data_IF_754654001303
#
_entry.id   IF_754654001303
#
_cell.length_a   1.000
_cell.length_b   1.000
_cell.length_c   1.000
_cell.angle_alpha   90.00
_cell.angle_beta   90.00
_cell.angle_gamma   90.00
#
_symmetry.space_group_name_H-M   'P 1'
#
loop_
_entity.id
_entity.type
_entity.pdbx_description
1 polymer ?
#
# COMPACT_ATOMS: atom_id res chain seq x y z
N UNK A 1 25.77 49.90 5.32
CA UNK A 1 26.61 48.98 6.29
C UNK A 1 26.17 48.49 6.92
N UNK A 2 25.41 47.27 6.33
CA UNK A 2 25.24 46.28 7.23
C UNK A 2 25.76 44.74 7.23
N UNK A 3 25.26 44.60 8.48
CA UNK A 3 26.21 43.44 9.38
C UNK A 3 25.93 41.99 8.69
N UNK A 4 26.41 41.31 8.04
CA UNK A 4 26.08 39.78 7.41
C UNK A 4 26.62 39.22 9.14
N UNK A 5 25.41 38.86 9.31
CA UNK A 5 25.42 37.10 10.38
C UNK A 5 25.70 36.92 9.63
N UNK A 6 27.39 36.18 9.18
CA UNK A 6 27.46 35.09 8.80
C UNK A 6 27.22 34.14 10.31
N UNK A 7 26.43 33.85 10.41
CA UNK A 7 26.11 32.61 11.09
C UNK A 7 27.11 31.20 11.46
N UNK A 8 27.99 31.87 12.05
CA UNK A 8 28.87 30.08 12.35
C UNK A 8 28.75 29.13 12.63
N UNK A 9 28.46 27.85 12.24
CA UNK A 9 28.43 26.73 12.22
C UNK A 9 29.55 26.46 13.27
N UNK A 10 28.68 27.03 14.59
CA UNK A 10 30.12 26.72 15.91
C UNK A 10 30.40 25.61 15.75
N UNK A 11 31.87 25.00 15.43
CA UNK A 11 32.04 24.12 15.93
C UNK A 11 32.25 23.91 17.41
N UNK A 12 31.04 22.84 17.47
CA UNK A 12 30.66 22.50 19.02
C UNK A 12 32.02 21.34 19.08
N UNK A 13 32.32 21.31 20.44
CA UNK A 13 33.52 20.58 20.58
C UNK A 13 32.74 19.65 21.46
N UNK A 14 31.67 18.60 20.61
CA UNK A 14 30.88 17.60 21.01
C UNK A 14 31.41 16.46 22.50
N UNK A 15 32.70 16.51 22.25
CA UNK A 15 33.52 15.99 23.65
C UNK A 15 33.64 16.93 25.15
N UNK A 16 33.59 17.93 25.02
CA UNK A 16 33.59 18.77 25.42
C UNK A 16 32.31 18.96 25.79
N UNK A 17 31.26 19.31 25.39
CA UNK A 17 29.61 19.18 25.55
C UNK A 17 29.13 18.06 26.56
N UNK A 18 29.86 16.87 25.78
CA UNK A 18 29.64 15.62 26.49
C UNK A 18 30.12 15.67 27.94
N UNK A 19 31.34 16.41 28.43
CA UNK A 19 32.40 16.79 29.26
C UNK A 19 31.29 17.41 30.52
N UNK A 20 30.95 18.39 30.10
CA UNK A 20 30.31 19.45 30.88
C UNK A 20 29.04 19.04 31.30
N UNK A 21 28.42 18.54 30.29
CA UNK A 21 26.89 17.59 30.83
C UNK A 21 26.94 16.44 31.69
N UNK A 22 28.18 16.10 31.56
CA UNK A 22 28.76 14.41 32.89
C UNK A 22 29.16 14.94 34.01
N UNK A 23 29.56 16.53 33.70
CA UNK A 23 30.19 16.85 34.95
C UNK A 23 28.36 17.95 35.70
N UNK A 24 27.99 18.60 34.89
CA UNK A 24 26.56 19.24 35.77
C UNK A 24 26.16 17.78 36.36
N UNK A 25 25.12 16.87 35.24
CA UNK A 25 24.65 15.69 35.82
C UNK A 25 25.63 15.13 37.46
N UNK A 26 26.64 15.28 37.29
CA UNK A 26 27.93 14.66 38.84
C UNK A 26 27.33 15.76 39.78
N UNK A 27 27.27 17.43 39.68
CA UNK A 27 26.82 17.91 40.32
C UNK A 27 25.60 17.93 41.32
N UNK A 28 24.52 17.48 39.76
CA UNK A 28 23.58 17.51 40.33
C UNK A 28 22.82 16.32 41.33
N UNK A 29 23.71 15.21 41.23
CA UNK A 29 23.25 13.85 41.94
C UNK A 29 23.75 14.42 43.54
N UNK A 30 25.10 14.95 43.37
CA UNK A 30 25.43 15.70 44.75
C UNK A 30 24.50 16.68 45.16
N UNK A 31 23.66 17.12 44.70
CA UNK A 31 22.88 18.17 45.06
C UNK A 31 21.69 17.43 45.56
N UNK A 32 21.20 16.67 45.02
CA UNK A 32 20.25 15.75 45.82
C UNK A 32 20.40 15.16 46.77
N UNK A 33 21.50 14.26 47.05
CA UNK A 33 21.89 14.03 48.05
C UNK A 33 22.33 14.55 49.02
N UNK A 34 22.62 15.58 49.08
CA UNK A 34 22.35 16.73 49.78
C UNK A 34 21.51 16.95 50.35
N UNK A 35 19.83 17.22 49.61
CA UNK A 35 18.86 17.61 50.23
C UNK A 35 18.39 16.43 50.65
N UNK A 36 18.64 15.12 50.34
CA UNK A 36 18.05 13.74 50.93
C UNK A 36 18.59 13.71 52.00
N UNK A 37 19.71 14.02 52.36
CA UNK A 37 20.38 14.14 53.34
C UNK A 37 20.24 15.20 54.57
N UNK A 38 19.80 16.63 53.90
CA UNK A 38 18.92 17.30 54.99
C UNK A 38 17.57 16.98 55.08
N UNK A 39 16.84 16.68 53.90
CA UNK A 39 15.67 16.04 54.53
C UNK A 39 15.34 14.88 55.19
N UNK A 40 16.38 13.76 55.75
CA UNK A 40 16.85 12.86 56.83
C UNK A 40 17.07 13.63 58.14
N UNK A 41 17.63 14.99 58.43
CA UNK A 41 18.06 15.46 59.08
C UNK A 41 16.19 16.18 59.87
N UNK A 42 15.43 16.35 58.96
CA UNK A 42 14.92 17.55 59.53
C UNK A 42 13.27 16.68 59.64
N UNK A 43 13.43 15.65 58.92
CA UNK A 43 12.39 14.27 59.31
C UNK A 43 12.44 13.98 60.59
N UNK A 44 11.34 14.21 61.51
CA UNK A 44 11.90 13.58 62.97
C UNK A 44 11.70 11.94 63.09
N UNK A 45 12.50 10.99 63.64
CA UNK A 45 12.50 9.99 63.53
C UNK A 45 10.83 9.28 64.05
N UNK A 46 10.49 9.32 62.88
CA UNK A 46 9.70 8.21 62.82
C UNK A 46 9.57 7.01 62.06
N UNK A 47 9.33 5.65 62.65
CA UNK A 47 9.74 4.28 62.85
C UNK A 47 10.60 4.02 61.25
N UNK A 48 11.69 3.15 61.05
CA UNK A 48 12.23 3.11 59.77
C UNK A 48 11.38 2.47 58.56
N UNK A 49 10.05 2.47 59.42
CA UNK A 49 9.15 1.74 57.85
C UNK A 49 8.16 3.34 57.25
N UNK A 50 8.31 4.18 57.14
CA UNK A 50 7.81 5.01 57.10
C UNK A 50 8.02 5.74 55.34
N UNK A 51 6.63 5.88 55.14
CA UNK A 51 6.63 6.35 53.28
C UNK A 51 8.26 7.38 53.23
N UNK A 52 7.90 8.29 53.75
CA UNK A 52 8.97 9.51 53.76
C UNK A 52 10.71 8.65 53.90
N UNK A 53 10.95 7.96 54.64
CA UNK A 53 12.31 7.42 54.91
C UNK A 53 12.40 6.36 53.63
N UNK A 54 11.35 5.41 53.75
CA UNK A 54 11.39 4.55 52.36
C UNK A 54 12.18 4.78 51.33
N UNK A 55 11.17 6.15 51.08
CA UNK A 55 11.45 7.10 49.83
C UNK A 55 13.18 7.67 49.89
N UNK A 56 13.28 8.10 50.95
CA UNK A 56 14.41 8.69 50.92
C UNK A 56 16.14 7.53 50.90
N UNK A 57 15.18 6.44 51.59
CA UNK A 57 16.28 5.95 51.00
C UNK A 57 16.86 5.46 49.52
N UNK A 58 15.73 4.49 48.93
CA UNK A 58 15.52 4.57 47.34
C UNK A 58 16.40 5.65 47.30
N UNK A 59 16.40 7.04 46.67
CA UNK A 59 16.65 8.41 46.40
C UNK A 59 18.01 8.45 46.80
N UNK A 60 18.28 8.23 48.23
CA UNK A 60 20.01 8.00 48.22
C UNK A 60 20.42 6.85 47.66
N UNK A 61 20.03 5.62 47.62
CA UNK A 61 20.69 4.71 46.61
C UNK A 61 20.82 4.55 45.27
N UNK A 62 19.81 5.14 44.80
CA UNK A 62 19.38 5.29 42.96
C UNK A 62 20.47 6.56 42.26
N UNK A 63 20.48 7.40 43.39
CA UNK A 63 21.53 8.65 43.09
C UNK A 63 22.84 8.40 43.05
N UNK A 64 23.27 7.86 44.21
CA UNK A 64 24.43 6.96 43.94
C UNK A 64 24.55 6.01 43.24
N UNK A 65 23.81 4.88 42.58
CA UNK A 65 24.34 4.31 41.44
C UNK A 65 24.34 5.07 40.56
N UNK A 66 23.25 6.08 40.15
CA UNK A 66 23.50 6.91 38.46
C UNK A 66 25.29 7.59 38.58
N UNK A 67 25.09 8.13 40.06
CA UNK A 67 27.05 8.97 40.33
C UNK A 67 28.46 7.99 39.98
N UNK A 68 27.38 6.73 40.36
CA UNK A 68 28.61 5.92 39.71
C UNK A 68 28.76 5.73 37.94
N UNK A 69 27.85 5.80 37.43
CA UNK A 69 27.51 5.59 36.16
C UNK A 69 28.48 6.68 35.63
N UNK A 70 27.76 8.06 36.05
CA UNK A 70 28.61 9.03 35.64
C UNK A 70 30.11 9.31 35.74
N UNK A 71 30.74 8.37 36.98
CA UNK A 71 32.25 8.29 37.10
C UNK A 71 32.73 7.60 36.06
N UNK A 72 32.13 6.39 35.57
CA UNK A 72 32.55 5.31 35.02
C UNK A 72 32.33 6.02 33.17
N UNK A 73 31.58 6.98 32.59
CA UNK A 73 31.14 7.73 31.56
C UNK A 73 32.74 8.80 31.60
N UNK A 74 32.48 9.40 32.43
CA UNK A 74 33.54 10.94 32.53
C UNK A 74 35.30 9.44 33.03
N UNK A 75 35.01 8.07 33.24
CA UNK A 75 36.67 7.77 33.15
C UNK A 75 36.86 7.39 30.97
N UNK A 76 35.84 7.52 30.54
CA UNK A 76 35.63 7.02 29.09
C UNK A 76 35.99 8.00 28.39
N UNK A 77 35.74 9.20 28.16
CA UNK A 77 36.22 10.34 27.83
C UNK A 77 37.57 10.71 27.49
N UNK A 78 37.83 11.19 26.68
CA UNK A 78 39.50 11.06 26.28
C UNK A 78 39.69 12.64 27.71
N UNK A 79 41.06 13.13 27.86
CA UNK A 79 41.54 13.98 28.50
C UNK A 79 41.66 15.12 28.35
N UNK A 80 41.25 16.70 27.35
CA UNK A 80 41.83 17.85 27.17
C UNK A 80 42.91 18.15 28.31
N UNK A 81 43.80 19.05 27.48
CA UNK A 81 45.23 19.48 28.35
C UNK A 81 45.29 20.55 28.41
N UNK A 82 44.14 21.22 27.78
CA UNK A 82 43.92 23.00 28.12
C UNK A 82 42.03 23.33 29.03
N UNK A 83 42.44 23.06 30.16
CA UNK A 83 41.95 23.72 31.04
C UNK A 83 42.39 24.78 31.23
N UNK A 84 42.04 25.90 30.93
CA UNK A 84 42.20 27.04 31.68
C UNK A 84 41.89 27.65 32.82
N UNK A 85 42.36 27.32 33.37
CA UNK A 85 42.24 27.88 34.87
C UNK A 85 41.34 28.86 35.26
N UNK A 86 40.29 28.83 35.32
CA UNK A 86 39.32 30.04 35.92
C UNK A 86 40.02 30.54 36.91
N UNK A 87 40.82 31.51 37.32
CA UNK A 87 41.59 32.48 38.45
C UNK A 87 40.89 32.15 39.61
N UNK A 88 39.64 31.42 40.01
CA UNK A 88 39.11 31.18 41.31
C UNK A 88 40.18 30.86 42.03
N UNK A 89 40.85 31.88 43.33
CA UNK A 89 41.90 31.46 44.20
C UNK A 89 41.42 30.37 45.32
N UNK A 90 41.69 28.84 45.69
CA UNK A 90 41.52 28.53 46.30
C UNK A 90 41.26 28.57 47.68
N UNK A 91 41.39 29.93 47.73
CA UNK A 91 41.28 30.55 49.05
C UNK A 91 40.29 31.71 49.50
N UNK A 92 39.34 31.68 47.86
CA UNK A 92 37.74 32.02 48.14
C UNK A 92 36.96 31.16 48.18
N UNK A 93 37.31 29.40 47.79
CA UNK A 93 36.34 28.44 48.07
C UNK A 93 36.01 28.11 49.56
N UNK A 94 37.59 27.87 50.24
CA UNK A 94 37.86 27.47 51.88
C UNK A 94 37.01 28.43 52.73
N UNK A 95 36.74 29.74 52.16
CA UNK A 95 36.31 31.10 53.00
C UNK A 95 34.93 30.77 52.90
N UNK A 96 34.02 29.89 52.13
CA UNK A 96 32.36 29.82 52.06
C UNK A 96 32.03 29.47 53.26
N UNK A 97 32.55 28.16 53.54
CA UNK A 97 31.98 27.07 55.12
C UNK A 97 32.55 27.74 56.18
N UNK A 98 33.16 28.90 56.33
CA UNK A 98 34.03 29.92 57.54
C UNK A 98 32.49 31.03 58.32
N UNK A 99 31.37 30.88 57.48
CA UNK A 99 30.04 31.78 57.86
C UNK A 99 29.11 31.09 58.48
N UNK A 100 29.31 29.85 58.36
CA UNK A 100 27.79 28.93 59.13
C UNK A 100 28.44 29.02 60.78
N UNK A 101 27.72 30.13 61.19
CA UNK A 101 27.65 30.15 63.13
C UNK A 101 27.02 28.71 63.23
N UNK A 102 27.21 28.42 64.31
CA UNK A 102 26.44 26.89 65.15
C UNK A 102 25.04 27.94 65.71
N UNK A 103 24.10 28.14 65.45
CA UNK A 103 23.00 27.82 65.83
C UNK A 103 22.38 26.14 66.17
N UNK A 104 23.03 26.06 67.53
CA UNK A 104 22.39 25.03 68.01
C UNK A 104 21.72 25.05 69.26
N UNK A 105 20.11 25.57 69.08
CA UNK A 105 19.53 25.47 69.58
C UNK A 105 18.41 25.01 69.40
N UNK A 106 17.26 23.53 69.61
CA UNK A 106 16.34 23.41 69.48
C UNK A 106 15.17 22.79 68.42
N UNK A 107 14.92 21.92 68.41
CA UNK A 107 13.34 21.38 67.62
C UNK A 107 13.22 21.91 66.38
N UNK A 108 13.63 21.62 64.99
CA UNK A 108 13.45 22.29 63.88
C UNK A 108 13.01 20.74 63.21
N UNK A 109 12.57 19.70 63.91
CA UNK A 109 12.21 18.93 63.08
C UNK A 109 10.69 18.45 62.80
N UNK A 110 10.41 17.91 61.22
CA UNK A 110 8.73 17.92 61.25
C UNK A 110 8.41 16.61 61.34
N UNK A 111 6.92 16.87 61.57
CA UNK A 111 6.38 15.39 61.29
C UNK A 111 6.23 14.37 60.24
N UNK A 112 6.64 13.34 60.19
CA UNK A 112 6.41 12.75 58.74
C UNK A 112 5.08 12.79 58.30
N UNK A 113 3.95 13.16 58.76
CA UNK A 113 2.59 13.43 58.13
C UNK A 113 2.76 14.44 57.08
N UNK A 114 3.78 15.46 57.93
CA UNK A 114 3.26 17.08 57.27
C UNK A 114 4.55 17.16 56.20
N UNK A 115 5.64 16.64 56.78
CA UNK A 115 6.32 16.67 55.15
C UNK A 115 6.08 16.00 53.96
N UNK A 116 5.19 14.91 54.05
CA UNK A 116 4.93 14.01 53.36
C UNK A 116 3.67 14.51 52.69
N UNK A 117 3.04 15.78 53.61
CA UNK A 117 1.58 16.75 53.10
C UNK A 117 2.47 17.66 52.12
N UNK A 118 3.65 18.25 52.23
CA UNK A 118 4.37 19.32 51.76
C UNK A 118 4.93 18.74 50.32
N UNK A 119 5.23 17.51 50.64
CA UNK A 119 6.05 16.98 49.19
C UNK A 119 4.67 16.52 48.65
N UNK A 120 3.80 16.02 48.87
CA UNK A 120 2.68 15.93 47.76
C UNK A 120 2.50 17.23 47.14
N UNK A 121 2.31 17.76 47.91
CA UNK A 121 1.38 18.98 47.17
C UNK A 121 2.71 19.93 46.31
N UNK A 122 3.83 19.54 46.87
CA UNK A 122 5.12 19.86 45.70
C UNK A 122 4.95 19.28 44.28
N UNK A 123 4.68 17.65 44.58
CA UNK A 123 4.46 17.25 43.04
C UNK A 123 3.50 17.64 42.87
N UNK A 124 2.26 17.75 43.33
CA UNK A 124 1.18 18.28 42.37
C UNK A 124 1.75 19.33 41.36
N UNK A 125 2.01 20.08 41.84
CA UNK A 125 2.54 21.70 41.07
C UNK A 125 3.50 21.19 39.88
N UNK A 126 3.87 20.49 40.43
CA UNK A 126 4.97 20.13 39.15
C UNK A 126 4.55 18.95 38.12
N UNK A 127 3.62 18.17 38.36
CA UNK A 127 2.71 17.19 37.70
C UNK A 127 1.56 17.46 37.03
N UNK A 128 0.85 18.26 37.97
CA UNK A 128 -0.58 18.26 37.82
C UNK A 128 -1.24 17.01 37.22
N UNK A 129 -1.53 17.34 35.87
CA UNK A 129 -2.36 15.86 35.40
C UNK A 129 -1.99 14.73 35.44
N UNK A 130 -0.62 14.21 35.87
CA UNK A 130 0.15 13.13 35.80
C UNK A 130 0.96 12.34 37.08
N UNK A 131 0.38 13.50 38.29
CA UNK A 131 0.84 13.36 39.13
C UNK A 131 0.22 11.81 40.14
N UNK A 132 1.47 10.90 40.06
CA UNK A 132 1.23 9.72 40.84
C UNK A 132 1.34 9.15 42.49
N UNK A 133 1.87 10.28 42.70
CA UNK A 133 2.70 10.89 43.94
C UNK A 133 4.17 11.23 43.85
N UNK A 134 4.76 11.27 45.17
CA UNK A 134 5.95 11.33 45.37
C UNK A 134 6.70 9.90 45.27
N UNK A 135 6.39 9.21 45.56
CA UNK A 135 7.00 8.16 45.75
C UNK A 135 7.66 6.81 44.27
N UNK A 136 6.09 7.36 43.39
CA UNK A 136 5.76 7.01 41.86
C UNK A 136 6.84 7.69 41.05
N UNK A 137 6.62 9.39 41.35
CA UNK A 137 7.58 10.04 40.13
C UNK A 137 8.56 10.25 40.76
N UNK A 138 9.84 9.97 41.71
CA UNK A 138 10.48 10.16 41.93
C UNK A 138 11.51 8.42 41.19
N UNK A 139 10.74 7.79 41.38
CA UNK A 139 11.26 6.34 41.02
C UNK A 139 11.05 6.59 39.61
N UNK A 140 10.00 6.85 38.58
CA UNK A 140 10.18 7.06 37.22
C UNK A 140 10.99 7.93 36.53
N UNK A 141 11.51 9.22 37.25
CA UNK A 141 12.13 9.96 36.94
C UNK A 141 13.69 9.14 36.75
N UNK A 142 14.35 8.62 37.97
CA UNK A 142 15.46 8.44 38.64
C UNK A 142 15.47 6.78 37.41
N UNK A 143 14.76 6.11 37.61
CA UNK A 143 14.64 4.98 36.74
C UNK A 143 15.01 4.82 34.80
N UNK A 144 13.96 6.56 34.51
CA UNK A 144 14.13 6.85 32.94
C UNK A 144 16.25 7.53 33.13
N UNK A 145 16.24 8.53 33.94
CA UNK A 145 17.74 9.06 33.97
C UNK A 145 18.68 8.03 33.95
N UNK A 146 18.93 6.69 34.91
CA UNK A 146 19.79 5.37 34.94
C UNK A 146 19.40 4.54 33.83
N UNK A 147 18.29 4.35 33.41
CA UNK A 147 18.23 3.99 31.64
C UNK A 147 19.16 5.05 30.33
N UNK A 148 18.93 6.09 30.81
CA UNK A 148 20.18 7.10 29.56
C UNK A 148 20.84 7.11 29.82
N UNK A 149 21.46 7.26 31.01
CA UNK A 149 22.77 7.03 31.71
C UNK A 149 23.16 5.58 30.72
N UNK A 150 23.08 4.49 31.33
CA UNK A 150 23.24 3.43 30.83
C UNK A 150 23.52 3.21 29.40
N UNK A 151 22.57 3.74 28.31
CA UNK A 151 22.73 3.67 27.11
C UNK A 151 23.64 4.31 26.70
N UNK A 152 23.77 5.89 27.23
CA UNK A 152 25.69 6.85 27.14
C UNK A 152 26.28 5.80 27.43
N UNK A 153 26.53 5.45 28.53
CA UNK A 153 27.94 4.13 28.98
C UNK A 153 27.75 3.32 28.11
N UNK A 154 26.76 2.56 27.17
CA UNK A 154 27.08 1.41 26.40
C UNK A 154 27.72 2.10 25.27
N UNK A 155 26.90 3.23 24.49
CA UNK A 155 27.34 4.00 23.30
C UNK A 155 28.68 4.04 23.24
N UNK A 156 29.50 4.89 24.38
CA UNK A 156 30.78 5.51 24.77
C UNK A 156 31.68 4.10 24.60
N UNK A 157 31.30 2.46 25.56
CA UNK A 157 31.58 1.39 25.05
C UNK A 157 32.57 1.19 23.62
N UNK A 158 30.68 0.81 23.36
CA UNK A 158 30.54 0.41 21.77
C UNK A 158 31.64 1.05 20.45
N UNK A 159 32.00 2.36 21.04
CA UNK A 159 32.65 3.46 20.19
C UNK A 159 33.81 3.36 20.71
N UNK A 160 34.23 2.79 21.52
CA UNK A 160 35.82 3.37 22.44
C UNK A 160 36.67 2.93 21.10
N UNK A 161 37.06 1.98 20.31
CA UNK A 161 37.63 2.31 19.24
C UNK A 161 37.96 3.36 18.29
N UNK A 162 36.60 3.94 18.07
CA UNK A 162 36.66 4.86 16.75
C UNK A 162 37.04 5.99 18.06
N UNK A 163 36.42 6.65 18.95
CA UNK A 163 36.55 7.58 19.68
C UNK A 163 38.23 7.89 20.41
N UNK A 164 38.96 6.82 20.50
CA UNK A 164 40.25 6.39 20.71
C UNK A 164 41.45 6.65 19.42
N UNK A 165 40.71 6.25 18.60
CA UNK A 165 41.26 6.68 16.84
C UNK A 165 41.38 7.67 16.49
N UNK A 166 40.01 8.23 16.56
CA UNK A 166 40.17 10.06 16.75
C UNK A 166 41.22 10.57 17.31
N UNK A 167 41.52 10.41 18.70
CA UNK A 167 41.92 10.97 19.74
C UNK A 167 43.45 10.61 19.45
N UNK A 168 43.63 9.77 18.65
CA UNK A 168 45.38 9.45 18.60
C UNK A 168 45.78 9.97 17.09
N UNK A 169 45.03 10.25 16.47
CA UNK A 169 45.49 11.32 15.18
C UNK A 169 46.28 12.66 15.82
N UNK A 170 47.92 12.33 15.82
CA UNK A 170 48.51 13.17 15.90
C UNK A 170 48.09 14.56 15.47
N UNK A 171 48.12 16.00 16.07
CA UNK A 171 47.95 17.07 15.25
C UNK A 171 48.66 17.36 13.68
N UNK A 172 47.99 16.86 12.77
CA UNK A 172 48.91 17.46 11.48
C UNK A 172 48.34 19.01 11.40
N UNK A 173 49.48 19.58 11.17
CA UNK A 173 49.83 21.52 11.08
C UNK A 173 48.45 21.50 10.61
N UNK A 174 47.61 22.99 11.46
CA UNK A 174 46.48 23.36 11.12
C UNK A 174 46.39 23.81 9.68
N UNK A 175 45.56 23.35 8.62
CA UNK A 175 45.82 23.51 7.48
C UNK A 175 45.24 24.90 7.26
N UNK A 176 46.08 25.89 6.88
CA UNK A 176 45.54 27.61 6.69
C UNK A 176 44.40 27.77 6.26
N UNK A 177 44.07 29.26 7.25
CA UNK A 177 43.02 29.12 7.24
C UNK A 177 42.29 29.59 5.49
N UNK A 178 43.53 30.02 4.74
CA UNK A 178 42.75 29.92 3.24
C UNK A 178 42.56 29.27 2.36
N UNK A 179 43.10 27.99 2.49
CA UNK A 179 43.35 26.52 1.58
C UNK A 179 41.46 25.77 2.39
N UNK A 180 41.50 26.05 3.63
CA UNK A 180 40.41 25.59 4.24
C UNK A 180 38.83 26.13 3.52
N UNK A 181 39.08 27.90 3.25
CA UNK A 181 38.30 29.07 2.71
C UNK A 181 38.39 28.72 1.28
N UNK A 182 38.79 28.04 0.76
CA UNK A 182 39.33 27.55 -0.55
C UNK A 182 38.62 26.06 -1.08
N UNK A 183 38.81 24.76 0.16
CA UNK A 183 37.74 23.89 -0.11
C UNK A 183 36.38 24.10 0.15
N UNK A 184 36.23 25.13 0.94
CA UNK A 184 34.45 25.17 1.19
C UNK A 184 33.86 25.80 -0.24
N UNK A 185 34.68 26.76 -0.59
CA UNK A 185 34.20 27.29 -1.88
C UNK A 185 34.23 26.24 -3.03
N UNK A 186 35.20 25.61 -3.35
CA UNK A 186 35.00 24.93 -4.38
C UNK A 186 33.81 23.51 -3.95
N UNK A 187 33.88 23.02 -2.86
CA UNK A 187 32.57 22.30 -2.72
C UNK A 187 31.16 22.67 -2.21
N UNK A 188 31.16 23.96 -2.67
CA UNK A 188 29.46 24.90 -2.75
C UNK A 188 29.72 25.51 -4.03
N UNK A 189 30.64 25.07 -4.84
CA UNK A 189 30.74 25.15 -6.53
C UNK A 189 30.03 24.24 -6.67
N UNK A 190 30.63 23.10 -6.61
CA UNK A 190 29.94 21.15 -6.82
C UNK A 190 28.70 21.32 -6.70
N UNK A 191 28.28 21.65 -4.85
CA UNK A 191 26.95 21.73 -4.67
C UNK A 191 26.00 22.61 -5.46
N UNK A 192 26.90 23.55 -5.91
CA UNK A 192 25.71 24.66 -7.00
C UNK A 192 25.76 24.09 -8.33
N UNK A 193 26.78 23.04 -8.65
CA UNK A 193 26.41 22.32 -10.39
C UNK A 193 25.64 21.47 -10.20
N UNK A 194 25.73 20.72 -8.54
CA UNK A 194 24.81 19.33 -8.31
C UNK A 194 22.99 20.00 -8.33
N UNK A 195 22.87 20.90 -8.19
CA UNK A 195 21.80 21.95 -8.04
C UNK A 195 20.75 22.46 -9.40
N UNK A 196 22.08 22.60 -10.06
CA UNK A 196 21.74 23.77 -11.26
C UNK A 196 21.58 22.15 -12.10
N UNK A 197 21.82 21.36 -12.05
CA UNK A 197 21.88 20.26 -13.17
C UNK A 197 20.23 19.61 -12.27
N UNK A 198 20.10 19.05 -11.46
CA UNK A 198 18.80 18.76 -11.05
C UNK A 198 17.38 19.78 -10.97
N UNK A 199 17.71 21.17 -11.17
CA UNK A 199 16.81 22.27 -11.70
C UNK A 199 16.56 21.95 -12.96
N UNK A 200 17.84 21.74 -14.18
CA UNK A 200 17.39 21.89 -15.17
C UNK A 200 16.88 20.31 -16.32
N UNK A 201 16.65 19.45 -15.04
CA UNK A 201 16.17 18.20 -15.13
C UNK A 201 14.61 18.20 -14.52
N UNK A 202 14.40 18.80 -13.06
CA UNK A 202 12.60 19.23 -13.25
C UNK A 202 12.27 20.17 -14.15
N UNK A 203 13.04 21.13 -14.98
CA UNK A 203 12.11 21.74 -15.99
C UNK A 203 11.85 21.30 -17.21
N UNK A 204 13.24 19.99 -17.78
CA UNK A 204 12.88 18.67 -18.34
C UNK A 204 11.63 18.32 -18.06
N UNK A 205 11.37 17.51 -16.94
CA UNK A 205 10.31 17.04 -16.58
C UNK A 205 8.77 17.85 -16.37
N UNK A 206 8.69 19.25 -15.73
CA UNK A 206 7.60 20.46 -16.32
C UNK A 206 7.41 20.45 -17.64
N UNK A 207 8.39 20.35 -18.93
CA UNK A 207 8.15 20.81 -19.96
C UNK A 207 7.32 19.68 -20.63
N UNK A 208 7.49 18.21 -20.36
CA UNK A 208 7.14 17.03 -20.68
C UNK A 208 5.96 16.77 -20.17
N UNK A 209 5.42 17.19 -19.20
CA UNK A 209 4.06 17.00 -17.87
C UNK A 209 3.30 18.31 -18.92
N UNK A 210 3.74 19.41 -19.40
CA UNK A 210 2.98 20.45 -19.82
C UNK A 210 2.37 19.90 -21.36
N UNK A 211 3.59 19.01 -22.25
CA UNK A 211 3.04 18.72 -23.22
C UNK A 211 1.95 17.49 -23.32
N UNK A 212 2.23 16.45 -22.25
CA UNK A 212 1.10 15.46 -21.76
C UNK A 212 -0.17 15.80 -21.46
N UNK A 213 -0.42 17.46 -20.85
CA UNK A 213 -1.23 17.13 -20.44
C UNK A 213 -2.03 18.24 -21.44
N UNK A 214 -1.56 19.02 -22.73
CA UNK A 214 -1.93 19.55 -23.68
C UNK A 214 -2.70 18.31 -24.69
N UNK A 215 -1.45 17.33 -24.98
CA UNK A 215 -2.43 16.32 -25.59
C UNK A 215 -3.39 15.54 -24.98
N UNK A 216 -3.46 15.41 -23.36
CA UNK A 216 -4.49 14.75 -23.06
C UNK A 216 -5.93 15.63 -23.10
N UNK A 217 -5.65 17.27 -22.75
CA UNK A 217 -6.74 17.92 -23.36
C UNK A 217 -7.63 17.96 -24.54
N UNK A 218 -6.66 17.75 -25.65
CA UNK A 218 -7.46 17.75 -26.86
C UNK A 218 -7.74 16.74 -27.43
N UNK A 219 -7.24 15.38 -26.68
CA UNK A 219 -8.07 14.17 -26.35
C UNK A 219 -9.14 14.02 -25.70
N UNK A 220 -9.48 14.89 -24.99
CA UNK A 220 -10.57 15.03 -23.93
C UNK A 220 -11.46 16.08 -25.14
N UNK A 221 -11.08 17.41 -25.85
CA UNK A 221 -12.08 18.09 -26.30
C UNK A 221 -12.60 17.62 -27.88
N UNK A 222 -11.67 16.46 -28.30
CA UNK A 222 -12.13 15.38 -29.15
C UNK A 222 -13.52 14.50 -28.81
N UNK A 223 -13.22 13.65 -27.38
CA UNK A 223 -13.93 12.63 -26.93
C UNK A 223 -15.25 13.67 -26.64
N UNK A 224 -15.37 15.09 -26.09
CA UNK A 224 -16.52 15.89 -25.99
C UNK A 224 -17.37 16.25 -27.69
N UNK A 225 -16.50 16.54 -28.43
CA UNK A 225 -17.10 16.40 -29.72
C UNK A 225 -17.99 15.49 -30.22
N UNK A 226 -17.23 14.28 -30.49
CA UNK A 226 -18.07 12.72 -30.64
C UNK A 226 -18.99 12.61 -29.21
N UNK A 227 -19.10 12.95 -28.52
CA UNK A 227 -19.93 12.52 -27.55
C UNK A 227 -21.27 13.79 -27.80
N UNK A 228 -20.92 14.86 -28.17
CA UNK A 228 -21.71 16.30 -28.46
C UNK A 228 -22.83 15.57 -30.08
N UNK A 229 -21.90 14.98 -30.85
CA UNK A 229 -22.35 14.67 -32.05
C UNK A 229 -23.48 13.11 -32.14
N UNK A 230 -22.81 12.22 -31.17
CA UNK A 230 -23.91 10.87 -30.26
C UNK A 230 -24.94 11.45 -30.07
N UNK A 231 -25.12 12.14 -29.14
CA UNK A 231 -26.01 13.30 -28.14
C UNK A 231 -27.17 13.76 -29.53
N UNK A 232 -26.48 14.09 -30.18
CA UNK A 232 -27.36 14.99 -31.38
C UNK A 232 -28.30 13.69 -31.93
N UNK A 233 -27.45 12.90 -32.76
CA UNK A 233 -27.76 11.72 -33.36
C UNK A 233 -29.47 10.82 -32.23
N UNK A 234 -29.01 10.60 -31.02
CA UNK A 234 -29.78 10.27 -30.49
C UNK A 234 -30.99 11.32 -30.55
N UNK A 235 -30.88 12.32 -29.94
CA UNK A 235 -32.01 13.15 -29.90
C UNK A 235 -32.97 13.44 -31.87
N UNK A 236 -32.51 13.11 -32.44
CA UNK A 236 -33.10 12.59 -33.51
C UNK A 236 -33.71 11.74 -34.06
N UNK A 237 -32.33 10.55 -33.80
CA UNK A 237 -33.87 9.45 -33.75
C UNK A 237 -34.88 9.36 -32.85
N UNK A 238 -34.75 9.79 -31.63
CA UNK A 238 -36.27 9.81 -30.19
C UNK A 238 -37.30 10.53 -31.42
N UNK A 239 -36.56 12.07 -31.73
CA UNK A 239 -37.60 12.56 -32.26
C UNK A 239 -38.68 12.07 -33.72
N UNK A 240 -37.57 11.23 -34.45
CA UNK A 240 -38.16 10.57 -35.55
C UNK A 240 -39.48 9.32 -34.83
N UNK A 241 -38.53 8.59 -33.69
CA UNK A 241 -39.13 7.75 -33.59
C UNK A 241 -40.74 8.05 -32.71
N UNK A 242 -40.94 9.01 -31.23
CA UNK A 242 -41.65 9.59 -31.47
C UNK A 242 -42.97 9.84 -32.44
N UNK A 243 -42.56 10.75 -33.64
CA UNK A 243 -43.44 11.26 -34.83
C UNK A 243 -43.79 9.43 -35.27
N UNK A 244 -43.38 8.40 -35.15
CA UNK A 244 -43.81 7.33 -35.86
C UNK A 244 -44.52 6.48 -35.16
N UNK A 245 -44.57 6.81 -33.83
CA UNK A 245 -45.35 6.57 -32.50
C UNK A 245 -46.88 7.00 -33.02
N UNK A 246 -46.69 8.81 -33.16
CA UNK A 246 -47.47 9.40 -33.33
C UNK A 246 -48.60 9.14 -34.09
N UNK A 247 -47.96 8.87 -35.74
CA UNK A 247 -48.53 8.23 -36.70
C UNK A 247 -49.27 7.07 -36.72
N UNK A 248 -48.64 6.00 -35.91
CA UNK A 248 -49.08 4.64 -35.95
C UNK A 248 -50.51 4.91 -34.76
N UNK A 249 -50.39 5.63 -33.74
CA UNK A 249 -51.57 6.09 -32.94
C UNK A 249 -52.11 6.74 -33.60
N UNK A 250 -52.36 8.10 -34.49
CA UNK A 250 -53.22 8.38 -35.22
C UNK A 250 -54.13 6.93 -36.42
N UNK A 251 -53.16 6.40 -36.88
CA UNK A 251 -54.15 5.26 -37.58
C UNK A 251 -54.60 4.38 -37.02
N UNK A 252 -53.97 4.13 -35.83
CA UNK A 252 -55.19 3.35 -34.49
C UNK A 252 -56.38 3.53 -34.53
N UNK A 253 -56.25 5.06 -34.15
CA UNK A 253 -57.57 5.89 -33.85
C UNK A 253 -58.84 5.62 -35.12
N UNK A 254 -57.90 6.31 -36.20
CA UNK A 254 -58.81 6.10 -37.16
C UNK A 254 -59.07 5.10 -37.84
N UNK A 255 -58.61 3.73 -37.63
CA UNK A 255 -59.21 2.48 -37.59
C UNK A 255 -60.33 1.99 -36.61
N UNK A 256 -59.90 2.43 -35.51
CA UNK A 256 -61.15 2.06 -34.56
C UNK A 256 -62.27 2.95 -34.38
N UNK A 257 -61.99 3.98 -35.21
CA UNK A 257 -63.30 4.90 -35.45
C UNK A 257 -64.28 4.48 -36.24
N UNK A 258 -63.66 3.85 -37.63
CA UNK A 258 -64.42 3.01 -38.46
C UNK A 258 -64.84 2.15 -38.17
N UNK A 259 -64.42 1.21 -37.38
CA UNK A 259 -64.88 -0.22 -36.84
C UNK A 259 -66.09 0.31 -35.96
N UNK A 260 -66.08 0.98 -35.63
CA UNK A 260 -67.34 1.77 -34.90
C UNK A 260 -68.48 2.27 -35.67
N UNK A 261 -68.20 3.02 -36.67
CA UNK A 261 -69.12 3.85 -37.60
C UNK A 261 -69.91 2.20 -38.24
N UNK A 262 -68.90 0.90 -38.79
CA UNK A 262 -69.48 0.15 -39.04
C UNK A 262 -70.33 -0.78 -38.04
N UNK A 263 -69.94 -0.84 -36.74
CA UNK A 263 -70.80 -1.68 -35.83
C UNK A 263 -71.95 -0.80 -35.90
N UNK A 264 -72.42 0.57 -35.72
CA UNK A 264 -73.44 1.54 -35.35
C UNK A 264 -73.94 0.86 -37.16
N UNK A 265 -73.31 0.91 -38.09
CA UNK A 265 -74.62 0.14 -39.90
C UNK A 265 -74.92 -1.21 -39.42
N UNK A 266 -73.98 -1.74 -38.69
CA UNK A 266 -74.29 -3.31 -38.50
C UNK A 266 -75.94 -2.94 -37.57
N UNK A 267 -75.80 -2.03 -36.70
CA UNK A 267 -77.05 -2.78 -36.02
C UNK A 267 -78.22 -1.55 -36.49
N UNK A 268 -77.86 -0.61 -37.54
CA UNK A 268 -78.99 -0.13 -38.06
C UNK A 268 -79.60 -0.83 -39.21
N UNK A 269 -78.63 -1.85 -39.70
CA UNK A 269 -79.22 -3.13 -40.55
C UNK A 269 -80.27 -4.21 -40.08
N UNK A 270 -79.72 -3.87 -38.94
CA UNK A 270 -80.59 -5.15 -38.01
C UNK A 270 -81.40 -4.51 -37.82
N UNK A 271 -82.07 -3.44 -36.98
CA UNK A 271 -83.29 -2.74 -36.89
C UNK A 271 -83.81 -2.51 -38.01
N UNK A 272 -83.30 -2.52 -39.03
CA UNK A 272 -83.84 -2.56 -40.59
C UNK A 272 -85.14 -3.93 -41.01
N UNK A 273 -83.69 -5.47 -40.38
CA UNK A 273 -84.08 -6.41 -40.82
C UNK A 273 -85.45 -6.43 -39.78
N UNK A 274 -85.18 -6.34 -38.79
CA UNK A 274 -86.56 -6.41 -37.56
C UNK A 274 -87.84 -6.06 -38.23
N UNK A 275 -87.86 -4.83 -38.49
CA UNK A 275 -88.80 -4.05 -39.01
C UNK A 275 -89.51 -4.83 -40.56
N UNK A 276 -88.65 -5.21 -41.24
CA UNK A 276 -88.73 -6.27 -42.24
C UNK A 276 -89.55 -7.13 -42.42
N UNK A 277 -88.93 -7.93 -41.10
CA UNK A 277 -89.45 -9.54 -40.16
C UNK A 277 -90.97 -9.33 -39.85
N UNK A 278 -91.38 -7.85 -38.96
CA UNK A 278 -92.07 -7.47 -38.24
C UNK A 278 -93.31 -7.32 -39.58
N UNK A 279 -92.98 -6.98 -40.55
CA UNK A 279 -94.02 -6.81 -41.67
C UNK A 279 -94.47 -7.91 -42.21
N UNK A 280 -93.20 -8.56 -42.79
CA UNK A 280 -93.94 -10.27 -43.04
C UNK A 280 -94.72 -11.06 -42.27
N UNK A 281 -94.20 -11.09 -40.85
CA UNK A 281 -95.26 -11.78 -39.95
C UNK A 281 -96.72 -11.04 -39.92
N UNK A 282 -96.86 -10.00 -40.41
CA UNK A 282 -98.09 -8.88 -40.20
C UNK A 282 -98.52 -9.45 -41.69
N UNK A 283 -98.28 -9.62 -42.73
CA UNK A 283 -98.32 -9.51 -43.96
C UNK A 283 -98.74 -11.06 -43.95
N UNK A 284 -97.69 -12.24 -43.70
CA UNK A 284 -98.64 -13.69 -43.39
C UNK A 284 -100.04 -13.48 -42.28
N UNK A 285 -99.80 -13.08 -41.34
CA UNK A 285 -101.26 -12.96 -40.53
C UNK A 285 -102.13 -12.27 -41.42
N UNK A 286 -101.88 -11.26 -42.02
CA UNK A 286 -103.28 -11.02 -43.24
C UNK A 286 -104.10 -12.02 -44.43
N UNK A 287 -102.42 -12.20 -45.12
CA UNK A 287 -102.86 -13.39 -45.80
C UNK A 287 -103.58 -14.73 -45.22
N UNK A 288 -103.29 -15.51 -44.26
CA UNK A 288 -103.47 -16.34 -43.40
C UNK A 288 -105.09 -15.61 -43.03
N UNK A 289 -105.63 -14.89 -42.33
CA UNK A 289 -106.88 -14.35 -42.25
C UNK A 289 -107.89 -13.89 -43.94
N UNK A 290 -106.78 -13.77 -44.53
CA UNK A 290 -107.38 -13.70 -45.76
C UNK A 290 -107.87 -14.98 -46.54
N UNK A 291 -106.84 -15.87 -46.26
CA UNK A 291 -107.16 -17.70 -46.73
C UNK A 291 -107.98 -18.05 -45.90
N UNK A 292 -108.45 -18.11 -44.67
CA UNK A 292 -109.52 -18.19 -43.98
C UNK A 292 -110.79 -17.71 -44.65
N UNK A 293 -110.75 -16.63 -44.45
CA UNK A 293 -112.17 -16.16 -45.41
C UNK A 293 -112.24 -16.37 -46.88
N UNK A 294 -111.41 -16.89 -47.86
CA UNK A 294 -111.26 -17.68 -49.13
C UNK A 294 -112.05 -18.91 -48.81
N UNK A 295 -111.00 -20.06 -47.74
CA UNK A 295 -111.57 -20.85 -47.21
C UNK A 295 -113.15 -21.49 -47.38
N UNK A 296 -113.75 -20.23 -46.04
CA UNK A 296 -115.00 -20.26 -46.05
C UNK A 296 -116.06 -19.66 -47.10
N UNK A 297 -115.74 -18.89 -48.26
CA UNK A 297 -116.32 -18.51 -49.32
C UNK A 297 -115.99 -19.10 -51.00
N UNK A 298 -115.31 -20.20 -51.16
CA UNK A 298 -114.94 -20.61 -52.18
C UNK A 298 -113.98 -22.04 -52.33
N UNK A 299 -113.99 -22.86 -52.99
CA UNK A 299 -113.79 -24.68 -53.11
C UNK A 299 -112.62 -24.29 -53.41
N UNK A 300 -111.66 -25.04 -53.51
CA UNK A 300 -110.97 -25.67 -54.64
C UNK A 300 -109.40 -25.63 -55.15
N UNK A 301 -108.95 -26.33 -55.72
CA UNK A 301 -106.98 -26.48 -55.35
C UNK A 301 -106.13 -26.53 -56.68
N UNK A 302 -104.94 -26.21 -57.02
CA UNK A 302 -104.13 -26.99 -57.74
C UNK A 302 -102.51 -25.97 -57.87
N UNK A 303 -101.32 -26.65 -57.25
CA UNK A 303 -99.95 -26.96 -58.00
C UNK A 303 -99.40 -25.62 -58.73
N UNK A 304 -97.83 -26.23 -58.86
CA UNK A 304 -96.92 -25.60 -59.99
C UNK A 304 -95.91 -25.17 -58.60
N UNK A 305 -94.60 -25.77 -58.65
CA UNK A 305 -93.19 -25.92 -59.62
C UNK A 305 -92.83 -24.56 -60.39
N UNK A 306 -91.81 -24.49 -60.88
CA UNK A 306 -89.98 -25.14 -60.95
C UNK A 306 -89.34 -23.85 -61.27
N UNK A 307 -88.21 -23.83 -61.19
CA UNK A 307 -87.22 -23.37 -61.87
C UNK A 307 -86.31 -21.46 -60.86
N UNK A 308 -85.10 -21.93 -61.02
CA UNK A 308 -83.60 -22.35 -62.08
C UNK A 308 -83.38 -20.95 -62.43
N UNK A 309 -82.09 -20.51 -62.16
CA UNK A 309 -80.98 -20.44 -63.11
C UNK A 309 -80.10 -19.10 -62.66
N UNK A 310 -78.95 -19.36 -62.35
CA UNK A 310 -77.89 -18.46 -63.14
C UNK A 310 -77.20 -17.32 -62.98
N UNK A 311 -75.98 -16.68 -63.05
CA UNK A 311 -74.66 -16.71 -63.65
C UNK A 311 -73.48 -16.42 -63.31
N UNK A 312 -72.75 -16.07 -63.33
CA UNK A 312 -71.23 -15.42 -64.00
C UNK A 312 -70.51 -14.04 -63.31
N UNK A 313 -69.14 -14.48 -63.22
CA UNK A 313 -68.00 -13.73 -64.04
C UNK A 313 -67.96 -12.45 -62.86
N UNK A 314 -66.66 -11.58 -62.50
CA UNK A 314 -65.38 -11.83 -63.59
C UNK A 314 -63.59 -11.81 -62.69
N UNK A 315 -63.07 -12.09 -63.19
CA UNK A 315 -61.60 -11.97 -63.09
C UNK A 315 -60.66 -10.61 -63.15
N UNK A 316 -59.73 -10.17 -62.63
CA UNK A 316 -59.05 -9.09 -62.48
C UNK A 316 -57.43 -9.75 -62.08
N UNK A 317 -56.57 -9.89 -63.25
CA UNK A 317 -54.64 -10.16 -62.84
C UNK A 317 -54.51 -9.34 -63.93
N UNK A 318 -53.19 -8.49 -63.48
CA UNK A 318 -51.88 -7.89 -64.10
C UNK A 318 -51.16 -7.19 -63.05
N UNK A 319 -49.79 -7.48 -62.73
CA UNK A 319 -48.77 -6.60 -62.56
C UNK A 319 -47.46 -7.60 -62.01
N UNK A 320 -47.05 -8.38 -62.94
CA UNK A 320 -45.72 -9.36 -62.61
C UNK A 320 -44.83 -8.74 -63.75
N UNK A 321 -43.49 -8.35 -63.94
CA UNK A 321 -42.01 -8.55 -64.12
C UNK A 321 -41.97 -8.44 -65.60
N UNK A 322 -41.03 -7.93 -65.87
CA UNK A 322 -40.01 -8.10 -67.15
C UNK A 322 -38.82 -6.65 -67.42
N UNK A 323 -37.65 -7.53 -66.87
CA UNK A 323 -35.99 -6.76 -67.88
C UNK A 323 -35.03 -6.58 -67.17
N UNK A 324 -34.05 -7.96 -66.74
CA UNK A 324 -33.13 -7.72 -66.78
C UNK A 324 -32.13 -9.49 -66.89
N UNK A 325 -32.15 -9.57 -68.02
CA UNK A 325 -31.04 -10.50 -68.82
C UNK A 325 -29.95 -10.48 -69.54
N UNK A 326 -28.74 -10.42 -69.06
CA UNK A 326 -27.56 -10.39 -69.64
C UNK A 326 -26.52 -9.99 -69.20
N UNK A 327 -26.96 -9.51 -67.53
CA UNK A 327 -25.50 -8.93 -66.74
C UNK A 327 -25.50 -9.91 -65.19
N UNK A 328 -26.30 -10.51 -65.12
CA UNK A 328 -26.78 -11.11 -63.68
C UNK A 328 -25.41 -12.36 -63.16
N UNK A 329 -24.80 -13.05 -64.14
CA UNK A 329 -23.62 -13.77 -63.49
C UNK A 329 -22.52 -13.48 -63.31
N UNK A 330 -22.02 -12.13 -63.75
CA UNK A 330 -20.91 -11.37 -63.90
C UNK A 330 -20.89 -10.80 -62.62
N UNK A 331 -22.31 -9.90 -62.32
CA UNK A 331 -22.13 -9.19 -61.34
C UNK A 331 -22.35 -10.45 -59.85
N UNK A 332 -22.42 -11.41 -59.88
CA UNK A 332 -22.65 -12.43 -58.40
C UNK A 332 -21.04 -12.69 -58.44
N UNK A 333 -20.82 -13.30 -59.37
CA UNK A 333 -18.95 -13.52 -59.15
C UNK A 333 -18.55 -11.83 -58.64
N UNK A 334 -18.51 -11.12 -59.30
CA UNK A 334 -17.81 -9.65 -58.67
C UNK A 334 -18.06 -9.87 -57.28
N UNK A 335 -19.72 -9.28 -56.67
CA UNK A 335 -20.38 -9.83 -55.33
C UNK A 335 -19.65 -10.57 -54.42
N UNK A 336 -19.18 -11.90 -54.67
CA UNK A 336 -18.61 -12.83 -54.21
C UNK A 336 -17.05 -12.49 -53.90
N UNK A 337 -16.03 -12.04 -55.47
CA UNK A 337 -15.21 -11.24 -55.02
C UNK A 337 -14.45 -9.99 -54.22
N UNK A 338 -15.71 -8.97 -53.96
CA UNK A 338 -15.91 -8.08 -53.24
C UNK A 338 -16.51 -8.62 -51.66
N UNK A 339 -16.48 -9.76 -51.64
CA UNK A 339 -16.96 -10.31 -50.08
C UNK A 339 -15.81 -10.88 -49.47
N UNK A 340 -15.36 -11.25 -50.54
CA UNK A 340 -14.03 -11.98 -49.98
C UNK A 340 -12.88 -11.35 -49.67
N UNK A 341 -12.61 -9.86 -50.69
CA UNK A 341 -11.65 -8.60 -50.07
C UNK A 341 -12.40 -8.12 -49.07
N UNK A 342 -13.54 -7.80 -49.08
CA UNK A 342 -14.18 -7.09 -47.67
C UNK A 342 -14.19 -7.95 -46.23
N UNK A 343 -13.68 -9.33 -46.44
CA UNK A 343 -13.37 -10.15 -45.41
C UNK A 343 -12.32 -10.07 -44.99
N UNK A 344 -11.37 -10.04 -46.02
CA UNK A 344 -9.64 -10.00 -45.83
C UNK A 344 -9.17 -8.54 -45.35
N UNK A 345 -10.00 -7.19 -45.34
CA UNK A 345 -9.82 -6.03 -44.97
C UNK A 345 -10.35 -6.14 -43.85
N UNK A 346 -11.46 -6.57 -43.34
CA UNK A 346 -11.92 -6.86 -41.71
C UNK A 346 -11.00 -7.17 -41.30
N UNK A 347 -10.34 -8.62 -41.47
CA UNK A 347 -9.56 -9.71 -41.16
C UNK A 347 -7.80 -9.11 -40.36
N UNK A 348 -7.38 -8.46 -41.51
CA UNK A 348 -6.35 -7.59 -41.66
C UNK A 348 -6.69 -6.40 -40.48
N UNK A 349 -7.82 -5.81 -40.66
CA UNK A 349 -7.90 -4.46 -39.56
C UNK A 349 -7.98 -5.33 -38.35
N UNK A 350 -8.87 -6.00 -37.99
CA UNK A 350 -8.98 -6.91 -36.69
C UNK A 350 -7.32 -7.47 -36.26
N UNK A 351 -7.04 -7.79 -37.06
CA UNK A 351 -5.23 -8.10 -36.54
C UNK A 351 -4.23 -7.06 -35.76
N UNK A 352 -4.44 -5.87 -36.92
CA UNK A 352 -3.84 -4.35 -36.53
C UNK A 352 -3.95 -4.17 -35.31
N UNK A 353 -5.59 -4.37 -34.70
CA UNK A 353 -6.27 -3.76 -33.71
C UNK A 353 -5.90 -4.68 -32.54
N UNK A 354 -5.49 -6.41 -32.95
CA UNK A 354 -5.61 -7.21 -31.75
C UNK A 354 -3.93 -6.68 -31.58
N UNK A 355 -3.23 -6.77 -32.59
CA UNK A 355 -1.28 -6.21 -32.37
C UNK A 355 -1.65 -4.79 -31.42
N UNK A 356 -2.29 -3.68 -31.60
CA UNK A 356 -2.11 -2.95 -30.60
C UNK A 356 -2.20 -3.11 -29.20
N UNK A 357 -3.65 -3.71 -29.36
CA UNK A 357 -4.03 -4.38 -27.73
C UNK A 357 -3.09 -5.45 -27.26
N UNK A 358 -2.19 -6.00 -28.04
CA UNK A 358 -1.17 -6.92 -27.48
C UNK A 358 0.01 -6.25 -27.05
N UNK A 359 0.38 -4.97 -28.12
CA UNK A 359 1.46 -4.08 -27.81
C UNK A 359 1.18 -3.06 -26.65
N UNK A 360 -0.22 -2.87 -26.33
CA UNK A 360 -0.34 -1.90 -24.55
C UNK A 360 -0.05 -3.16 -23.91
N UNK A 361 -0.45 -4.62 -24.11
CA UNK A 361 -0.84 -5.33 -22.93
C UNK A 361 0.81 -5.78 -22.57
N UNK A 362 1.83 -6.07 -23.84
CA UNK A 362 3.06 -6.07 -23.00
C UNK A 362 3.82 -5.14 -22.39
N UNK A 363 3.27 -3.67 -22.33
CA UNK A 363 3.95 -2.93 -21.77
C UNK A 363 3.16 -3.00 -20.44
N UNK A 364 2.48 -3.83 -19.46
CA UNK A 364 1.93 -4.14 -18.35
C UNK A 364 2.41 -5.45 -17.71
N UNK A 365 3.68 -5.40 -16.46
CA UNK A 365 4.16 -6.82 -15.83
C UNK A 365 3.43 -7.69 -16.07
N UNK A 366 3.90 -8.69 -16.11
CA UNK A 366 3.12 -10.16 -16.09
C UNK A 366 2.65 -10.89 -14.79
N UNK A 367 1.54 -11.13 -14.64
CA UNK A 367 0.96 -11.22 -13.24
C UNK A 367 1.53 -12.52 -13.36
N UNK A 368 2.72 -12.84 -11.85
CA UNK A 368 3.01 -14.06 -11.24
C UNK A 368 1.92 -14.39 -10.60
N UNK A 369 1.14 -16.05 -10.78
CA UNK A 369 0.45 -16.70 -9.35
C UNK A 369 1.72 -17.35 -8.94
N UNK A 370 1.27 -17.40 -7.56
CA UNK A 370 2.13 -18.60 -6.54
C UNK A 370 1.92 -20.21 -6.91
N UNK A 371 3.02 -21.00 -7.29
CA UNK A 371 3.21 -21.64 -7.92
C UNK A 371 3.17 -22.87 -6.18
N UNK A 372 2.52 -24.53 -6.37
CA UNK A 372 2.84 -25.09 -5.86
C UNK A 372 4.15 -25.65 -4.90
N UNK A 373 4.89 -25.37 -4.06
CA UNK A 373 6.23 -26.10 -3.62
C UNK A 373 6.62 -27.22 -4.53
N UNK A 374 7.47 -27.72 -5.57
CA UNK A 374 7.53 -29.22 -6.22
C UNK A 374 8.34 -29.94 -4.70
N UNK A 375 8.11 -30.96 -4.99
CA UNK A 375 8.66 -32.23 -4.20
C UNK A 375 9.93 -32.31 -4.31
N UNK A 376 10.39 -32.37 -6.02
CA UNK A 376 11.87 -31.93 -5.84
C UNK A 376 12.71 -30.88 -5.32
N UNK A 377 12.20 -29.99 -5.64
CA UNK A 377 13.24 -28.96 -4.63
C UNK A 377 12.72 -28.73 -3.23
N UNK A 378 11.80 -29.21 -2.50
CA UNK A 378 11.45 -29.60 -1.26
C UNK A 378 12.87 -30.74 -0.82
N UNK A 379 13.26 -31.79 -1.47
CA UNK A 379 13.70 -32.87 -1.40
C UNK A 379 15.48 -32.60 -1.15
N UNK A 380 15.92 -31.48 -2.51
CA UNK A 380 16.80 -30.74 -2.33
C UNK A 380 17.35 -29.97 -1.46
N UNK A 381 16.50 -28.99 -1.03
CA UNK A 381 16.15 -27.76 -0.11
C UNK A 381 16.31 -29.24 1.61
N UNK A 382 16.14 -29.98 1.81
CA UNK A 382 16.41 -30.87 2.58
C UNK A 382 17.95 -31.49 2.68
N UNK A 383 17.85 -31.62 2.12
CA UNK A 383 19.33 -32.16 1.88
C UNK A 383 20.47 -31.13 2.00
N UNK A 384 20.50 -29.81 1.29
CA UNK A 384 21.39 -28.98 1.57
C UNK A 384 21.26 -28.78 2.78
N UNK A 385 20.34 -28.45 3.49
CA UNK A 385 19.84 -28.45 5.22
C UNK A 385 21.06 -29.21 5.81
N UNK A 386 20.36 -30.78 5.40
CA UNK A 386 21.52 -31.57 6.21
C UNK A 386 23.04 -31.46 5.50
N UNK A 387 23.25 -31.11 4.83
CA UNK A 387 25.05 -30.87 4.46
C UNK A 387 25.18 -29.55 5.23
N UNK A 388 24.26 -28.36 5.39
CA UNK A 388 25.08 -26.85 5.33
C UNK A 388 24.95 -27.56 7.52
N UNK A 389 24.32 -28.57 8.41
CA UNK A 389 23.99 -28.73 9.51
C UNK A 389 25.75 -30.06 9.93
N UNK A 390 25.72 -30.87 8.73
CA UNK A 390 26.72 -31.48 9.32
C UNK A 390 28.37 -30.48 8.87
N UNK A 391 28.22 -29.82 8.14
CA UNK A 391 29.53 -29.08 7.75
C UNK A 391 29.34 -28.54 9.38
N UNK A 392 28.71 -27.69 9.51
CA UNK A 392 28.94 -26.63 10.86
C UNK A 392 28.97 -27.53 12.34
N UNK A 393 28.90 -28.80 12.24
CA UNK A 393 29.53 -29.86 13.02
C UNK A 393 30.53 -30.34 13.04
N UNK A 394 30.86 -30.18 11.96
CA UNK A 394 32.27 -30.85 11.54
C UNK A 394 33.85 -29.56 11.95
N UNK A 395 32.83 -28.10 11.80
CA UNK A 395 33.47 -27.40 11.88
C UNK A 395 33.51 -26.67 13.63
N UNK A 396 32.94 -27.62 14.47
CA UNK A 396 32.83 -27.38 15.98
C UNK A 396 33.44 -28.19 16.32
N UNK A 397 33.56 -29.26 16.15
CA UNK A 397 34.46 -30.66 16.62
C UNK A 397 36.04 -30.04 15.90
N UNK A 398 36.16 -29.39 14.95
CA UNK A 398 38.31 -28.66 15.18
C UNK A 398 38.47 -28.04 16.59
N UNK A 399 38.75 -28.87 16.94
CA UNK A 399 39.92 -28.62 18.22
C UNK A 399 39.97 -29.37 19.60
N UNK A 400 40.35 -30.54 19.53
CA UNK A 400 40.21 -31.41 21.24
C UNK A 400 41.80 -30.46 21.66
N UNK A 401 41.70 -29.13 22.82
CA UNK A 401 42.74 -29.30 23.44
C UNK A 401 42.55 -30.40 24.78
N UNK A 402 44.31 -31.00 24.61
CA UNK A 402 44.39 -32.26 25.31
C UNK A 402 44.29 -31.32 26.86
N UNK A 403 43.52 -32.02 27.94
CA UNK A 403 43.81 -31.52 29.16
C UNK A 403 42.51 -31.12 29.97
N UNK A 404 42.14 -31.90 30.40
CA UNK A 404 40.85 -31.65 31.55
C UNK A 404 40.30 -33.04 32.49
N UNK A 405 40.76 -33.56 33.23
CA UNK A 405 40.89 -34.56 34.29
C UNK A 405 39.63 -34.25 34.73
N UNK A 406 38.23 -33.94 34.27
CA UNK A 406 37.28 -33.42 35.35
C UNK A 406 36.15 -35.22 34.48
N UNK A 407 35.43 -35.20 35.31
CA UNK A 407 34.28 -36.63 34.88
C UNK A 407 32.96 -36.17 33.96
N UNK A 408 33.46 -36.55 32.96
CA UNK A 408 32.67 -36.49 31.65
C UNK A 408 31.33 -36.73 31.73
N UNK A 409 30.43 -36.11 31.19
CA UNK A 409 28.90 -36.24 31.05
C UNK A 409 28.75 -37.33 29.89
N UNK A 410 28.16 -38.32 30.18
CA UNK A 410 27.59 -39.33 28.91
C UNK A 410 27.50 -39.06 28.02
N UNK A 411 26.35 -38.03 28.28
CA UNK A 411 25.97 -37.36 27.20
C UNK A 411 26.73 -36.40 26.12
N UNK A 412 27.63 -35.74 26.71
CA UNK A 412 29.13 -35.16 26.07
C UNK A 412 30.25 -36.68 25.21
N UNK A 413 30.15 -37.53 26.08
CA UNK A 413 30.97 -38.86 25.55
C UNK A 413 29.85 -39.74 23.95
N UNK A 414 28.63 -39.76 24.52
CA UNK A 414 27.61 -40.30 23.38
C UNK A 414 27.85 -39.47 22.18
N UNK A 415 27.91 -37.77 22.42
CA UNK A 415 27.89 -37.22 21.27
C UNK A 415 29.31 -37.09 20.60
N UNK A 416 30.32 -37.03 21.39
CA UNK A 416 31.87 -37.25 20.92
C UNK A 416 32.08 -38.89 19.64
N UNK A 417 31.47 -39.87 20.52
CA UNK A 417 31.32 -40.71 19.39
C UNK A 417 30.35 -40.86 17.82
N UNK A 418 29.69 -40.04 17.95
CA UNK A 418 29.18 -39.63 16.82
C UNK A 418 29.63 -39.46 15.48
N UNK A 419 31.04 -40.22 14.74
CA UNK A 419 31.55 -40.28 13.78
C UNK A 419 30.82 -39.43 12.53
N UNK A 420 30.91 -38.21 12.55
CA UNK A 420 30.81 -37.12 11.62
C UNK A 420 31.90 -36.83 9.98
N UNK A 421 31.04 -37.21 9.17
CA UNK A 421 32.37 -37.40 8.25
C UNK A 421 33.24 -36.22 8.04
N UNK A 422 34.36 -36.84 7.43
CA UNK A 422 35.66 -36.48 7.30
C UNK A 422 35.50 -34.64 6.98
N UNK A 423 36.14 -33.52 6.97
CA UNK A 423 35.34 -32.26 6.11
C UNK A 423 35.88 -32.76 4.54
N UNK A 424 36.73 -33.54 4.25
CA UNK A 424 36.89 -33.73 2.75
C UNK A 424 35.48 -34.58 2.14
N UNK A 425 35.43 -35.81 2.99
CA UNK A 425 34.01 -35.88 2.57
C UNK A 425 32.72 -35.03 2.28
N UNK A 426 32.40 -34.23 3.52
CA UNK A 426 31.58 -33.35 3.30
C UNK A 426 31.83 -32.07 2.15
N UNK A 427 33.15 -31.96 1.83
CA UNK A 427 33.03 -31.16 0.59
C UNK A 427 32.81 -31.71 -0.62
N UNK A 428 33.22 -33.16 -1.20
CA UNK A 428 32.94 -33.94 -2.31
C UNK A 428 31.53 -34.30 -2.36
N UNK A 429 30.49 -34.13 -1.54
CA UNK A 429 29.19 -34.15 -1.26
C UNK A 429 28.51 -32.97 -1.35
N UNK A 430 29.09 -32.35 -1.30
CA UNK A 430 28.81 -30.60 -1.38
C UNK A 430 28.77 -30.61 -2.64
N UNK A 431 29.63 -30.65 -3.61
CA UNK A 431 30.21 -30.55 -5.19
C UNK A 431 29.18 -30.89 -5.86
N UNK A 432 28.87 -32.35 -5.38
CA UNK A 432 27.88 -33.14 -5.63
C UNK A 432 26.27 -32.51 -5.75
N UNK A 433 26.24 -32.32 -5.14
CA UNK A 433 24.48 -31.42 -4.74
C UNK A 433 24.63 -30.39 -5.26
N UNK A 434 25.45 -29.28 -5.16
CA UNK A 434 25.68 -28.12 -6.20
C UNK A 434 25.67 -28.60 -7.54
N UNK A 435 26.16 -30.04 -8.10
CA UNK A 435 26.08 -29.99 -9.82
C UNK A 435 24.39 -30.71 -9.66
N UNK A 436 23.60 -31.85 -8.89
CA UNK A 436 22.23 -31.84 -8.97
C UNK A 436 21.45 -30.89 -8.74
N UNK A 437 21.42 -29.35 -8.28
CA UNK A 437 20.61 -28.30 -8.02
C UNK A 437 21.03 -27.64 -9.29
N UNK A 438 22.30 -27.12 -9.72
CA UNK A 438 22.39 -26.34 -11.21
C UNK A 438 21.51 -27.64 -12.40
N UNK A 439 22.05 -28.60 -12.12
CA UNK A 439 21.20 -29.80 -13.55
C UNK A 439 19.78 -29.50 -13.41
N UNK A 440 19.38 -29.71 -12.04
CA UNK A 440 17.93 -29.57 -12.09
C UNK A 440 16.79 -27.64 -12.40
N UNK A 441 17.89 -26.94 -12.01
CA UNK A 441 17.52 -25.37 -12.30
C UNK A 441 17.58 -25.56 -13.93
N UNK A 442 18.49 -26.06 -14.74
CA UNK A 442 18.66 -26.07 -16.20
C UNK A 442 17.33 -26.60 -17.01
N UNK A 443 17.05 -27.67 -16.02
CA UNK A 443 15.89 -28.39 -16.90
C UNK A 443 14.64 -28.25 -16.76
N UNK A 444 14.52 -27.32 -15.53
CA UNK A 444 13.20 -26.26 -15.47
C UNK A 444 13.52 -25.43 -16.68
N UNK A 445 14.52 -24.42 -16.80
CA UNK A 445 14.71 -23.37 -17.41
C UNK A 445 15.16 -23.71 -18.58
N UNK A 446 14.83 -24.21 -19.67
CA UNK A 446 15.43 -24.54 -21.04
C UNK A 446 16.37 -23.31 -22.05
N UNK A 447 15.71 -22.60 -21.84
CA UNK A 447 15.66 -20.87 -22.37
C UNK A 447 17.11 -20.51 -21.31
N UNK A 448 17.57 -21.31 -20.39
CA UNK A 448 18.94 -20.95 -19.60
C UNK A 448 20.11 -21.65 -19.63
N UNK A 449 19.81 -22.86 -20.32
CA UNK A 449 20.57 -23.81 -20.82
C UNK A 449 21.03 -23.69 -22.28
N UNK A 450 22.43 -24.11 -22.59
CA UNK A 450 23.20 -23.98 -24.11
C UNK A 450 22.75 -25.25 -24.27
N UNK A 451 21.93 -25.02 -25.84
CA UNK A 451 21.84 -26.06 -26.57
C UNK A 451 23.33 -26.90 -27.04
N UNK A 452 22.86 -28.38 -26.33
CA UNK A 452 24.35 -29.63 -25.85
C UNK A 452 22.94 -30.83 -26.58
N UNK A 453 24.16 -31.23 -27.06
CA UNK A 453 23.30 -32.95 -27.23
C UNK A 453 23.51 -33.86 -26.17
N UNK A 454 25.09 -33.57 -25.52
CA UNK A 454 25.34 -34.59 -24.52
C UNK A 454 24.75 -33.83 -22.63
N UNK A 455 24.80 -33.02 -23.03
CA UNK A 455 24.56 -32.51 -21.20
C UNK A 455 24.25 -31.05 -21.44
N UNK A 456 22.97 -30.59 -20.25
CA UNK A 456 22.61 -29.64 -20.05
C UNK A 456 23.80 -27.92 -19.45
N UNK A 457 24.28 -27.16 -20.31
CA UNK A 457 25.48 -26.56 -19.50
C UNK A 457 24.40 -25.47 -19.17
N UNK A 458 25.23 -24.30 -18.23
CA UNK A 458 24.50 -23.06 -18.02
C UNK A 458 25.27 -21.87 -19.47
N UNK A 459 24.06 -21.05 -19.45
CA UNK A 459 24.58 -20.23 -20.32
C UNK A 459 25.40 -19.35 -19.83
N UNK A 460 26.34 -18.09 -20.63
CA UNK A 460 27.22 -17.34 -19.70
C UNK A 460 26.90 -16.68 -19.27
N UNK A 461 25.34 -15.54 -19.54
CA UNK A 461 24.97 -15.11 -18.13
C UNK A 461 24.48 -15.31 -17.16
N UNK A 462 24.32 -16.83 -17.01
CA UNK A 462 23.88 -17.94 -15.57
C UNK A 462 25.14 -18.05 -15.35
N UNK A 463 26.21 -18.41 -15.95
CA UNK A 463 27.70 -18.77 -15.13
C UNK A 463 28.12 -16.83 -14.41
N UNK A 464 27.69 -16.27 -15.13
CA UNK A 464 28.77 -14.86 -14.55
C UNK A 464 27.45 -14.31 -13.32
N UNK A 465 26.14 -14.72 -13.04
CA UNK A 465 25.05 -14.32 -12.39
C UNK A 465 25.26 -15.39 -10.72
N UNK A 466 25.56 -16.50 -11.24
CA UNK A 466 25.76 -17.84 -10.25
C UNK A 466 27.38 -17.65 -9.71
N UNK A 467 28.34 -17.17 -10.46
CA UNK A 467 30.07 -16.83 -10.13
C UNK A 467 30.37 -18.25 -10.23
N UNK A 468 30.15 -18.94 -11.22
CA UNK A 468 30.10 -20.42 -11.65
C UNK A 468 31.50 -20.12 -12.79
#
# INVERSE_FOLDING_TARGET
MNSVLLAGEDLLNETQMIRDCVAALGSACESILNDVTIARTIVREGGDTSDSMLLMQYLNEQTEAIKQQVKLIKRRLPQDIHVIKCGISPLKLEAMPASIESDNTAEHTIEHSKFWELLTQACERVYEQDDRGPSQNFKGMLAQANSDLQQMAQYLLDKEYEIMSLANQKQEKPISPIISRAQLIKKQLEQKNVLAATLENREADIKQLKLAAKLKQNELSEMQIRKDLAEKKLSVLQSEYEHTVEKWKRQYEEAHAQLEQLQKKEKEYEVTLDHLQSDIEALESEKSTLREKLKTTGGGPKRFADSSLTTTSSSGAAFAHHGVTGSTPIIAEELQLLKTVLHNERNTRLRMQAQQIREKLKKFEPIHVPQPKDKRITELEGELTRMKHAWALSLLQAGPKPDTTGIESIVAMQRRHQQLPAKAEISTRANHLAAEILAEYLQRNPHRAANCEFAAFPTVEVKRVLKI
#
